data_IF_445174820924
#
_entry.id   IF_445174820924
#
_cell.length_a   1.000
_cell.length_b   1.000
_cell.length_c   1.000
_cell.angle_alpha   90.00
_cell.angle_beta   90.00
_cell.angle_gamma   90.00
#
_symmetry.space_group_name_H-M   'P 1'
#
loop_
_entity.id
_entity.type
_entity.pdbx_description
1 polymer ?
#
# COMPACT_ATOMS: atom_id res chain seq x y z
N UNK A 1 -7.65 24.29 -16.25
CA UNK A 1 -8.66 23.79 -15.07
C UNK A 1 -9.79 24.24 -14.37
N UNK A 2 -11.06 23.86 -14.06
CA UNK A 2 -11.88 24.71 -14.16
C UNK A 2 -11.86 25.18 -12.68
N UNK A 3 -13.00 26.53 -12.43
CA UNK A 3 -12.42 27.12 -11.48
C UNK A 3 -13.08 26.20 -10.10
N UNK A 4 -14.28 25.65 -10.37
CA UNK A 4 -14.52 24.66 -9.30
C UNK A 4 -13.39 23.60 -8.72
N UNK A 5 -12.75 22.84 -9.86
CA UNK A 5 -11.97 21.74 -9.76
C UNK A 5 -10.93 22.31 -9.01
N UNK A 6 -10.49 23.85 -9.14
CA UNK A 6 -9.49 24.73 -8.47
C UNK A 6 -10.10 24.74 -6.80
N UNK A 7 -11.20 25.01 -6.90
CA UNK A 7 -11.59 25.45 -5.38
C UNK A 7 -11.55 24.03 -4.42
N UNK A 8 -11.59 22.87 -5.16
CA UNK A 8 -11.62 21.98 -4.62
C UNK A 8 -10.33 21.09 -4.31
N UNK A 9 -9.62 21.73 -4.96
CA UNK A 9 -8.21 21.39 -4.78
C UNK A 9 -7.86 21.58 -3.59
N UNK A 10 -8.28 23.20 -3.41
CA UNK A 10 -7.68 23.97 -2.19
C UNK A 10 -8.16 23.69 -1.23
N UNK A 11 -9.61 23.34 -1.13
CA UNK A 11 -10.36 22.23 0.35
C UNK A 11 -9.66 21.34 0.79
N UNK A 12 -9.47 20.47 -0.24
CA UNK A 12 -8.62 19.65 0.34
C UNK A 12 -7.22 19.70 0.72
N UNK A 13 -6.87 20.83 0.07
CA UNK A 13 -5.23 20.95 1.02
C UNK A 13 -6.04 21.58 2.66
N UNK A 14 -6.53 22.54 2.72
CA UNK A 14 -6.57 23.14 3.86
C UNK A 14 -7.27 22.32 4.85
N UNK A 15 -8.01 21.15 4.63
CA UNK A 15 -8.51 20.08 5.38
C UNK A 15 -6.62 19.14 5.64
N UNK A 16 -5.69 19.58 4.92
CA UNK A 16 -4.79 18.52 5.00
C UNK A 16 -4.63 16.91 4.78
N UNK A 17 -5.50 17.07 3.58
CA UNK A 17 -4.86 15.55 2.41
C UNK A 17 -4.22 15.57 2.05
N UNK A 18 -3.38 13.61 2.08
CA UNK A 18 -2.15 14.22 1.60
C UNK A 18 -2.24 14.08 -0.17
N UNK A 19 -1.36 14.33 -0.99
CA UNK A 19 -1.78 14.51 -2.54
C UNK A 19 -2.41 13.52 -3.25
N UNK A 20 -1.87 12.25 -3.14
CA UNK A 20 -2.45 10.93 -3.49
C UNK A 20 -3.58 10.74 -3.29
N UNK A 21 -4.42 11.23 -2.31
CA UNK A 21 -5.63 11.68 -1.43
C UNK A 21 -6.54 12.24 -2.36
N UNK A 22 -5.84 13.47 -2.81
CA UNK A 22 -6.26 14.45 -3.54
C UNK A 22 -6.41 14.02 -4.90
N UNK A 23 -5.47 13.78 -5.68
CA UNK A 23 -5.77 13.02 -7.13
C UNK A 23 -6.72 12.26 -6.87
N UNK A 24 -6.72 11.20 -5.86
CA UNK A 24 -7.63 10.15 -6.06
C UNK A 24 -9.41 10.78 -6.18
N UNK A 25 -9.66 11.93 -4.72
CA UNK A 25 -10.50 12.40 -4.59
C UNK A 25 -10.74 13.40 -5.78
N UNK A 26 -10.23 13.94 -6.93
CA UNK A 26 -10.62 14.71 -8.16
C UNK A 26 -11.02 13.80 -8.95
N UNK A 27 -10.02 12.50 -8.96
CA UNK A 27 -10.61 11.72 -9.81
C UNK A 27 -11.81 11.64 -10.14
N UNK A 28 -12.57 11.04 -8.57
CA UNK A 28 -13.98 10.32 -8.40
C UNK A 28 -14.34 11.18 -8.85
N UNK A 29 -14.64 12.65 -8.36
CA UNK A 29 -15.23 13.85 -8.81
C UNK A 29 -15.23 14.11 -10.51
N UNK A 30 -14.23 13.62 -11.11
CA UNK A 30 -14.29 13.69 -12.77
C UNK A 30 -15.33 12.17 -12.80
N UNK A 31 -15.11 11.74 -12.75
CA UNK A 31 -15.94 10.11 -13.30
C UNK A 31 -17.33 10.53 -13.00
N UNK A 32 -17.67 11.39 -11.83
CA UNK A 32 -19.21 11.87 -11.71
C UNK A 32 -19.78 12.86 -13.20
N UNK A 33 -18.88 13.63 -12.85
CA UNK A 33 -18.75 14.64 -14.18
C UNK A 33 -18.88 13.63 -15.92
N UNK A 34 -18.24 12.77 -15.93
CA UNK A 34 -18.43 12.08 -17.05
C UNK A 34 -19.27 11.14 -17.11
N UNK A 35 -19.94 10.61 -15.63
CA UNK A 35 -21.38 9.99 -15.87
C UNK A 35 -22.20 10.49 -16.92
N UNK A 36 -22.31 11.79 -15.84
CA UNK A 36 -23.49 12.33 -16.36
C UNK A 36 -23.58 13.41 -17.47
N UNK A 37 -22.30 13.68 -17.86
CA UNK A 37 -21.79 14.46 -19.16
C UNK A 37 -22.44 16.10 -18.57
N UNK A 38 -22.36 16.10 -17.15
CA UNK A 38 -22.68 16.96 -16.47
C UNK A 38 -21.69 17.82 -15.27
N UNK A 39 -21.61 19.22 -14.98
CA UNK A 39 -20.80 19.84 -14.08
C UNK A 39 -21.45 19.06 -12.57
N UNK A 40 -20.29 18.92 -11.78
CA UNK A 40 -21.08 18.20 -10.83
C UNK A 40 -21.57 18.98 -9.90
N UNK A 41 -21.32 20.12 -10.17
CA UNK A 41 -22.49 21.49 -8.66
C UNK A 41 -23.88 21.55 -9.37
N UNK A 42 -24.04 21.12 -10.67
CA UNK A 42 -25.34 20.83 -11.15
C UNK A 42 -26.41 19.88 -11.17
N UNK A 43 -25.34 19.04 -10.07
CA UNK A 43 -26.40 17.86 -10.12
C UNK A 43 -27.33 17.77 -8.69
N UNK A 44 -28.72 17.12 -9.04
CA UNK A 44 -29.48 16.92 -7.90
C UNK A 44 -28.67 15.73 -6.93
N UNK A 45 -29.46 15.80 -5.69
CA UNK A 45 -28.88 14.53 -4.78
C UNK A 45 -29.89 13.46 -5.43
N UNK A 46 -30.71 13.26 -5.97
CA UNK A 46 -31.55 11.80 -6.81
C UNK A 46 -30.41 11.42 -7.72
N UNK A 47 -29.82 12.33 -8.44
CA UNK A 47 -28.81 12.33 -9.51
C UNK A 47 -27.41 10.91 -8.97
N UNK A 48 -27.15 11.62 -7.68
CA UNK A 48 -26.31 11.47 -6.62
C UNK A 48 -26.37 9.77 -6.27
N UNK A 49 -27.68 9.67 -6.04
CA UNK A 49 -28.01 8.41 -5.43
C UNK A 49 -28.13 7.33 -6.67
N UNK A 50 -28.28 8.29 -7.79
CA UNK A 50 -28.45 7.40 -9.32
C UNK A 50 -27.12 6.66 -9.32
N UNK A 51 -26.18 7.71 -9.41
CA UNK A 51 -24.43 7.38 -9.84
C UNK A 51 -23.99 6.21 -8.86
N UNK A 52 -24.80 6.18 -7.08
CA UNK A 52 -24.18 5.68 -6.55
C UNK A 52 -25.23 3.79 -6.85
N UNK A 53 -26.19 4.11 -7.58
CA UNK A 53 -27.23 2.49 -7.57
C UNK A 53 -26.00 2.07 -9.02
N UNK A 54 -25.72 2.61 -10.08
CA UNK A 54 -24.91 2.34 -11.06
C UNK A 54 -23.44 1.88 -10.71
N UNK A 55 -22.79 2.67 -9.55
CA UNK A 55 -21.39 1.95 -9.03
C UNK A 55 -21.54 0.38 -8.55
N UNK A 56 -22.63 0.42 -7.87
CA UNK A 56 -23.44 -0.97 -7.22
C UNK A 56 -23.52 -2.04 -7.80
N UNK A 57 -24.88 -2.13 -8.83
CA UNK A 57 -25.58 -2.48 -9.67
C UNK A 57 -24.87 -2.94 -11.06
N UNK A 58 -24.49 -1.96 -11.44
CA UNK A 58 -24.21 -2.17 -12.85
C UNK A 58 -22.57 -2.53 -12.69
N UNK A 59 -22.09 -1.20 -12.58
CA UNK A 59 -20.27 -1.46 -12.58
C UNK A 59 -19.86 -2.55 -11.26
N UNK A 60 -20.66 -2.98 -10.62
CA UNK A 60 -20.14 -3.86 -9.75
C UNK A 60 -18.77 -3.48 -8.76
N UNK A 61 -18.26 -2.23 -8.61
CA UNK A 61 -17.33 -1.94 -8.03
C UNK A 61 -16.68 -2.33 -7.20
N UNK A 62 -15.55 -2.41 -6.66
CA UNK A 62 -14.88 -3.29 -5.61
C UNK A 62 -15.39 -2.09 -4.26
N UNK A 63 -15.54 -2.67 -3.19
CA UNK A 63 -15.84 -2.00 -1.78
C UNK A 63 -14.47 -1.05 -1.55
N UNK A 64 -13.91 -1.01 -2.17
CA UNK A 64 -12.57 -0.07 -1.72
C UNK A 64 -12.47 0.83 -2.62
N UNK A 65 -13.20 1.00 -3.84
CA UNK A 65 -13.52 1.99 -5.03
C UNK A 65 -14.73 2.69 -4.63
N UNK A 66 -15.77 1.59 -4.16
CA UNK A 66 -17.17 2.83 -3.90
C UNK A 66 -16.87 3.48 -2.33
N UNK A 67 -15.93 3.22 -1.51
CA UNK A 67 -16.16 3.95 -0.25
C UNK A 67 -15.48 5.10 -1.01
N UNK A 68 -14.28 4.94 -1.76
CA UNK A 68 -13.22 6.54 -1.97
C UNK A 68 -14.53 7.37 -2.88
N UNK A 69 -15.03 6.86 -3.59
CA UNK A 69 -16.38 7.31 -4.05
C UNK A 69 -17.16 8.68 -3.00
N UNK A 70 -17.95 7.45 -2.25
CA UNK A 70 -18.57 7.87 -1.13
C UNK A 70 -17.94 9.07 -0.50
N UNK A 71 -16.82 8.95 -0.21
CA UNK A 71 -15.86 9.87 0.84
C UNK A 71 -15.56 11.10 -0.37
N UNK A 72 -15.30 10.92 -1.39
CA UNK A 72 -14.86 12.23 -2.27
C UNK A 72 -15.92 12.84 -2.57
N UNK A 73 -17.25 12.37 -2.89
CA UNK A 73 -18.35 13.24 -3.22
C UNK A 73 -19.04 13.76 -1.94
N UNK A 74 -18.85 12.97 -0.22
CA UNK A 74 -18.86 13.24 0.55
C UNK A 74 -18.56 15.06 0.90
N UNK A 75 -17.29 14.83 1.13
CA UNK A 75 -16.18 16.09 0.64
C UNK A 75 -16.75 16.83 0.16
N UNK A 76 -16.50 16.57 -1.10
CA UNK A 76 -17.23 18.03 -2.15
C UNK A 76 -17.96 18.41 -2.14
N UNK A 77 -19.69 18.05 -2.03
CA UNK A 77 -20.51 18.47 -1.73
C UNK A 77 -20.75 18.92 -0.30
N UNK A 78 -20.27 18.22 1.05
CA UNK A 78 -20.47 18.86 2.13
C UNK A 78 -19.58 20.44 2.11
N UNK A 79 -18.29 20.33 1.91
CA UNK A 79 -17.30 21.29 2.20
C UNK A 79 -16.92 22.36 0.97
N UNK A 80 -16.71 21.77 -0.23
CA UNK A 80 -16.66 22.63 -1.39
C UNK A 80 -17.86 23.23 -1.62
N UNK A 81 -19.10 22.51 -2.03
CA UNK A 81 -20.48 23.43 -1.97
C UNK A 81 -21.63 23.36 -1.44
N UNK A 82 -21.07 23.51 -0.04
CA UNK A 82 -22.06 23.67 1.52
C UNK A 82 -23.97 23.20 1.12
N UNK A 83 -23.36 21.92 0.83
CA UNK A 83 -24.63 21.06 0.47
C UNK A 83 -24.41 19.49 1.71
N UNK A 84 -25.18 19.48 1.97
CA UNK A 84 -24.94 18.10 2.85
C UNK A 84 -26.74 17.57 2.83
N UNK A 85 -26.29 16.28 1.94
CA UNK A 85 -27.01 15.78 1.58
C UNK A 85 -27.55 14.41 2.12
N UNK A 86 -28.72 13.83 3.11
CA UNK A 86 -28.89 12.56 3.64
C UNK A 86 -28.29 11.39 2.60
N UNK A 87 -28.50 11.30 1.11
CA UNK A 87 -28.07 9.96 0.30
C UNK A 87 -26.42 9.52 0.47
N UNK A 88 -25.56 10.48 1.54
CA UNK A 88 -24.11 10.54 2.04
C UNK A 88 -24.42 8.98 3.35
N UNK A 89 -25.27 9.20 3.95
CA UNK A 89 -25.20 8.74 5.18
C UNK A 89 -26.06 7.33 4.69
N UNK A 90 -26.89 6.75 3.66
CA UNK A 90 -27.60 5.85 2.99
C UNK A 90 -26.65 5.05 2.65
N UNK A 91 -25.43 5.30 1.65
CA UNK A 91 -24.16 4.68 0.99
C UNK A 91 -23.69 3.86 1.94
N UNK A 92 -23.49 2.67 2.18
CA UNK A 92 -22.75 1.57 3.10
C UNK A 92 -22.20 0.77 2.40
N UNK A 93 -21.19 0.66 1.88
CA UNK A 93 -20.22 -0.47 1.19
C UNK A 93 -20.16 -1.45 2.21
N UNK A 94 -20.90 -2.66 1.70
CA UNK A 94 -20.76 -3.78 2.40
C UNK A 94 -19.15 -4.00 2.48
N UNK A 95 -18.70 -4.53 3.79
CA UNK A 95 -17.31 -5.07 3.81
C UNK A 95 -17.34 -6.56 3.41
N UNK A 96 -16.29 -6.09 3.02
CA UNK A 96 -15.54 -7.75 1.99
C UNK A 96 -14.26 -8.10 2.61
N UNK A 97 -14.18 -8.90 3.78
CA UNK A 97 -12.68 -9.44 4.27
C UNK A 97 -11.96 -10.73 3.09
N UNK A 98 -11.79 -10.19 2.38
CA UNK A 98 -10.38 -11.09 1.52
C UNK A 98 -9.44 -10.79 2.30
N UNK A 99 -8.61 -12.71 2.61
CA UNK A 99 -7.44 -12.83 3.17
C UNK A 99 -6.50 -12.38 2.26
N UNK A 100 -5.37 -11.58 2.68
CA UNK A 100 -4.06 -11.57 1.63
C UNK A 100 -3.56 -12.63 0.66
N UNK A 101 -2.91 -11.97 -0.07
CA UNK A 101 -1.60 -13.18 -0.76
C UNK A 101 -0.65 -13.40 0.20
N UNK A 102 -0.60 -14.70 0.54
CA UNK A 102 0.93 -14.27 0.83
C UNK A 102 1.85 -15.45 0.36
N UNK A 103 2.93 -15.12 0.05
CA UNK A 103 3.99 -16.00 -0.63
C UNK A 103 4.73 -16.41 0.18
N UNK A 104 5.12 -18.07 0.15
CA UNK A 104 5.98 -18.23 0.76
C UNK A 104 7.41 -18.10 0.96
N UNK A 105 8.58 -18.55 1.72
CA UNK A 105 9.98 -17.84 1.32
C UNK A 105 10.42 -18.58 0.18
N UNK A 106 10.19 -19.52 -0.12
CA UNK A 106 10.41 -20.36 -1.79
C UNK A 106 9.99 -19.31 -2.79
N UNK A 107 8.98 -19.03 -2.82
CA UNK A 107 8.43 -18.16 -4.03
C UNK A 107 8.55 -16.70 -3.91
N UNK A 108 8.82 -16.48 -2.32
CA UNK A 108 9.39 -14.76 -2.58
C UNK A 108 10.77 -15.10 -2.90
N UNK A 109 11.94 -15.96 -2.63
CA UNK A 109 13.00 -16.25 -3.66
C UNK A 109 12.83 -16.67 -4.86
N UNK A 110 12.31 -16.92 -5.36
CA UNK A 110 12.02 -17.39 -7.07
C UNK A 110 11.11 -15.96 -7.43
N UNK A 111 10.86 -15.43 -6.75
CA UNK A 111 10.31 -14.11 -7.90
C UNK A 111 11.37 -13.14 -7.58
N UNK A 112 12.25 -12.64 -6.84
CA UNK A 112 13.15 -11.83 -6.27
C UNK A 112 13.98 -12.40 -7.66
N UNK A 113 14.84 -13.82 -7.40
CA UNK A 113 15.45 -14.36 -8.44
C UNK A 113 15.58 -14.01 -9.92
N UNK A 114 14.30 -13.80 -10.40
CA UNK A 114 13.22 -13.64 -11.60
C UNK A 114 13.72 -12.63 -11.92
N UNK A 115 13.65 -10.86 -11.12
CA UNK A 115 13.83 -9.54 -11.14
C UNK A 115 14.97 -9.71 -11.98
N UNK A 116 15.20 -9.17 -13.62
CA UNK A 116 16.49 -9.10 -14.42
C UNK A 116 17.27 -8.38 -13.56
N UNK A 117 16.91 -6.64 -13.55
CA UNK A 117 17.87 -5.85 -13.49
C UNK A 117 17.59 -5.50 -11.60
N UNK A 118 19.33 -5.27 -11.65
CA UNK A 118 20.04 -5.25 -10.21
C UNK A 118 19.54 -4.33 -9.02
N UNK A 119 18.52 -2.92 -9.82
CA UNK A 119 18.47 -2.49 -9.05
C UNK A 119 17.06 -2.43 -8.30
N UNK A 120 16.60 -3.14 -9.29
CA UNK A 120 15.05 -3.14 -9.12
C UNK A 120 14.95 -4.69 -7.95
N UNK A 121 16.12 -5.61 -8.21
CA UNK A 121 16.41 -6.79 -7.04
C UNK A 121 16.71 -6.19 -6.06
N UNK A 122 17.36 -5.33 -5.88
CA UNK A 122 17.77 -4.43 -4.57
C UNK A 122 16.97 -3.71 -3.94
N UNK A 123 15.77 -3.05 -4.39
CA UNK A 123 14.44 -2.71 -4.28
C UNK A 123 13.66 -3.99 -3.67
N UNK A 124 13.43 -4.29 -4.42
CA UNK A 124 12.14 -5.68 -3.75
C UNK A 124 12.73 -6.38 -2.29
N UNK A 125 14.55 -7.01 -2.53
CA UNK A 125 14.44 -7.47 -1.72
C UNK A 125 15.15 -6.58 -0.03
N UNK A 126 15.20 -5.02 -0.36
CA UNK A 126 14.93 -3.95 0.72
C UNK A 126 13.02 -3.97 1.24
N UNK A 127 12.33 -3.96 0.14
CA UNK A 127 10.93 -3.96 0.75
C UNK A 127 10.65 -5.48 1.46
N UNK A 128 11.17 -6.35 0.93
CA UNK A 128 10.95 -7.89 1.44
C UNK A 128 11.54 -7.76 3.08
N UNK A 129 12.52 -7.25 3.18
CA UNK A 129 13.71 -7.78 4.30
C UNK A 129 13.25 -6.44 5.05
N UNK A 130 12.82 -5.16 5.14
CA UNK A 130 12.35 -4.30 6.06
C UNK A 130 10.85 -4.39 6.04
N UNK A 131 10.06 -5.30 5.51
CA UNK A 131 8.48 -4.41 5.51
C UNK A 131 7.82 -3.48 5.31
N UNK A 132 8.73 -2.80 3.90
CA UNK A 132 8.24 -1.68 3.68
C UNK A 132 6.99 -1.61 3.11
N UNK A 133 6.53 -0.17 2.83
CA UNK A 133 5.51 -0.33 1.69
C UNK A 133 6.04 0.44 0.67
N UNK A 134 5.44 0.35 -0.73
CA UNK A 134 6.30 0.52 -1.71
C UNK A 134 6.41 1.92 -1.96
N UNK A 135 6.06 3.00 -1.72
CA UNK A 135 5.79 4.41 -1.43
C UNK A 135 7.17 4.93 -0.26
N UNK A 136 7.10 3.94 0.60
CA UNK A 136 8.43 3.89 1.74
C UNK A 136 10.03 3.66 1.17
N UNK A 137 9.91 2.30 0.51
CA UNK A 137 11.04 2.23 -0.44
C UNK A 137 11.38 3.05 -1.42
N UNK A 138 10.63 3.53 -2.34
CA UNK A 138 10.83 4.25 -2.97
C UNK A 138 11.48 5.97 -2.80
N UNK A 139 11.20 6.27 -1.68
CA UNK A 139 11.82 7.66 -1.32
C UNK A 139 13.06 7.44 0.02
N UNK A 140 13.35 6.15 -0.14
CA UNK A 140 14.70 6.09 1.04
C UNK A 140 16.10 6.64 -0.11
N UNK A 141 16.50 7.10 1.21
CA UNK A 141 17.71 7.65 0.56
C UNK A 141 19.35 7.59 1.15
N UNK A 142 20.04 7.26 0.93
CA UNK A 142 21.53 6.91 1.11
C UNK A 142 21.74 7.66 2.71
N UNK A 143 21.30 8.64 2.88
CA UNK A 143 21.70 8.95 4.69
C UNK A 143 20.62 8.42 5.56
N UNK A 144 19.41 7.76 4.51
CA UNK A 144 18.88 6.71 5.74
C UNK A 144 19.13 5.75 6.21
N UNK A 145 20.57 5.41 6.07
CA UNK A 145 21.09 4.16 6.04
C UNK A 145 22.23 3.97 7.28
N UNK A 146 22.24 3.26 8.52
CA UNK A 146 22.76 3.29 9.79
C UNK A 146 23.68 2.07 9.46
N UNK A 147 24.47 1.77 8.95
CA UNK A 147 25.02 0.84 9.11
C UNK A 147 25.96 0.09 9.86
N UNK A 148 26.18 1.37 11.16
CA UNK A 148 27.24 0.69 12.12
C UNK A 148 25.78 0.05 13.01
N UNK A 149 24.84 0.85 13.15
CA UNK A 149 23.65 0.36 13.83
C UNK A 149 22.46 -1.13 13.58
N UNK A 150 22.94 -1.39 12.43
CA UNK A 150 22.41 -2.06 11.74
C UNK A 150 20.97 -1.37 11.18
N UNK A 151 20.57 -0.34 11.31
CA UNK A 151 19.26 0.72 11.15
C UNK A 151 18.82 1.02 9.67
N UNK A 152 17.73 0.77 9.36
CA UNK A 152 17.29 1.94 8.83
C UNK A 152 16.27 3.11 8.87
N UNK A 153 16.30 3.80 8.13
CA UNK A 153 15.11 5.10 9.09
C UNK A 153 14.10 4.90 8.12
N UNK A 154 12.64 4.93 8.10
CA UNK A 154 12.15 5.31 7.21
C UNK A 154 11.47 6.44 7.64
N UNK A 155 11.74 7.61 6.68
CA UNK A 155 10.68 8.96 6.96
C UNK A 155 9.26 8.88 6.44
N UNK A 156 8.53 9.91 7.29
CA UNK A 156 7.43 10.07 6.55
C UNK A 156 6.08 8.73 6.36
N UNK A 157 6.39 7.94 7.36
CA UNK A 157 5.36 6.69 6.82
C UNK A 157 3.68 7.31 7.20
N UNK A 158 3.02 6.42 7.30
CA UNK A 158 1.76 6.29 7.14
C UNK A 158 1.00 7.42 8.63
N UNK A 159 1.29 8.48 7.84
CA UNK A 159 0.42 9.40 9.27
C UNK A 159 1.61 10.39 9.43
N UNK A 160 2.96 10.66 8.74
CA UNK A 160 4.03 11.74 9.12
C UNK A 160 4.93 10.75 10.15
N UNK A 161 4.77 9.64 10.53
CA UNK A 161 5.63 9.24 11.75
C UNK A 161 7.20 8.68 10.92
N UNK A 162 8.21 8.95 11.60
CA UNK A 162 9.43 8.19 11.33
C UNK A 162 9.50 6.91 12.12
N UNK A 163 10.15 5.94 11.80
CA UNK A 163 10.14 5.04 12.38
C UNK A 163 11.96 4.32 11.63
N UNK A 164 12.52 3.83 12.89
CA UNK A 164 13.43 3.09 12.68
C UNK A 164 13.28 1.01 12.14
N UNK A 165 13.86 0.59 11.10
CA UNK A 165 13.44 -1.06 11.13
C UNK A 165 15.14 -1.80 10.90
N UNK A 166 15.37 -2.99 11.49
CA UNK A 166 16.48 -3.34 11.14
C UNK A 166 16.74 -3.70 9.97
N UNK A 167 18.17 -3.46 9.91
CA UNK A 167 18.89 -3.65 8.43
C UNK A 167 19.76 -4.61 8.56
N UNK A 168 19.51 -5.78 8.17
CA UNK A 168 20.20 -7.57 8.16
C UNK A 168 21.20 -7.09 7.39
N UNK A 169 22.84 -7.34 8.06
CA UNK A 169 24.16 -7.41 7.33
C UNK A 169 24.01 -7.80 5.51
N UNK A 170 23.66 -8.70 5.20
CA UNK A 170 23.15 -9.46 4.28
C UNK A 170 22.80 -7.96 3.33
N UNK A 171 22.15 -7.60 3.63
CA UNK A 171 21.06 -6.84 2.91
C UNK A 171 21.77 -5.20 2.72
N UNK A 172 22.17 -4.82 3.66
CA UNK A 172 23.48 -3.74 3.69
C UNK A 172 24.55 -4.23 2.55
N UNK A 173 25.29 -5.15 2.31
CA UNK A 173 25.86 -5.61 1.68
C UNK A 173 25.45 -5.30 -0.07
N UNK A 174 24.12 -5.62 -0.21
CA UNK A 174 23.77 -5.96 -1.19
C UNK A 174 23.57 -4.81 -1.72
N UNK A 175 23.03 -3.80 -0.94
CA UNK A 175 22.94 -1.90 -1.15
C UNK A 175 23.90 -1.54 -1.44
N UNK A 176 25.07 -2.18 -0.96
CA UNK A 176 26.33 -1.28 -1.18
C UNK A 176 26.94 -1.49 -2.90
N UNK A 177 26.92 -2.94 -2.57
CA UNK A 177 27.26 -3.15 -4.28
C UNK A 177 25.88 -2.55 -5.24
N UNK A 178 24.91 -2.48 -5.19
CA UNK A 178 23.72 -1.62 -6.06
C UNK A 178 24.81 -0.42 -6.14
N UNK A 179 24.63 0.79 -4.75
CA UNK A 179 25.07 1.92 -4.95
C UNK A 179 26.13 1.79 -5.61
N UNK A 180 27.48 0.93 -6.07
CA UNK A 180 28.20 1.13 -6.18
C UNK A 180 28.14 1.21 -7.91
N UNK A 181 26.78 0.62 -8.78
CA UNK A 181 26.34 0.61 -10.07
C UNK A 181 26.26 1.83 -10.63
N UNK A 182 25.64 3.22 -10.08
CA UNK A 182 25.18 4.51 -10.11
C UNK A 182 25.29 5.55 -9.39
N UNK A 183 25.64 5.10 -7.83
CA UNK A 183 26.66 6.17 -6.78
C UNK A 183 25.59 7.74 -7.29
N UNK A 184 24.35 7.47 -7.29
CA UNK A 184 23.27 9.03 -7.08
C UNK A 184 22.92 8.90 -5.84
N UNK A 185 23.01 10.27 -5.91
CA UNK A 185 22.40 10.89 -4.08
C UNK A 185 21.15 11.57 -4.60
N UNK A 186 20.17 11.94 -4.13
CA UNK A 186 20.10 11.62 -2.06
C UNK A 186 19.32 10.23 -2.19
N UNK A 187 18.90 9.73 -3.55
CA UNK A 187 17.57 8.76 -3.67
C UNK A 187 18.89 7.07 -3.47
N UNK A 188 18.47 6.19 -2.95
CA UNK A 188 19.07 4.99 -2.43
C UNK A 188 18.66 4.05 -3.85
N UNK A 189 17.25 4.01 -4.64
CA UNK A 189 16.86 3.78 -5.70
C UNK A 189 16.87 4.92 -6.76
N UNK A 190 17.43 5.32 -7.41
CA UNK A 190 17.29 6.63 -8.49
C UNK A 190 16.81 6.17 -9.94
N UNK A 191 15.85 7.00 -10.32
CA UNK A 191 15.39 6.42 -12.03
C UNK A 191 16.19 7.11 -12.92
N UNK A 192 16.91 5.80 -14.05
CA UNK A 192 17.99 5.73 -14.74
C UNK A 192 17.90 6.78 -15.81
N UNK A 193 16.49 7.58 -16.12
CA UNK A 193 16.10 8.51 -16.81
C UNK A 193 16.50 9.66 -16.59
N UNK A 194 16.67 10.15 -14.99
CA UNK A 194 16.39 11.56 -14.91
C UNK A 194 18.35 11.85 -13.85
N UNK A 195 19.56 11.61 -14.53
CA UNK A 195 20.48 11.70 -14.75
C UNK A 195 21.51 13.31 -13.90
N UNK A 196 20.58 14.33 -14.83
CA UNK A 196 20.97 15.27 -14.36
C UNK A 196 20.26 16.06 -12.92
N UNK A 197 18.95 15.87 -12.75
CA UNK A 197 18.00 15.90 -11.86
C UNK A 197 17.55 14.39 -11.01
N UNK A 198 17.69 14.04 -10.03
CA UNK A 198 18.19 12.77 -9.66
C UNK A 198 16.36 12.30 -8.72
N UNK A 199 15.79 11.83 -9.29
CA UNK A 199 14.49 11.47 -8.91
C UNK A 199 14.17 10.11 -8.41
N UNK A 200 12.96 9.39 -7.68
CA UNK A 200 13.41 7.90 -7.49
C UNK A 200 12.44 7.74 -8.89
N UNK A 201 12.74 6.40 -7.81
CA UNK A 201 12.38 5.54 -9.24
C UNK A 201 10.44 5.68 -9.42
N UNK A 202 9.98 5.32 -10.17
CA UNK A 202 8.63 5.40 -9.95
C UNK A 202 7.62 4.52 -10.10
N UNK A 203 6.19 4.88 -9.34
CA UNK A 203 5.47 3.54 -9.04
C UNK A 203 5.14 2.76 -10.04
N UNK A 204 5.21 3.23 -11.12
CA UNK A 204 4.55 2.43 -12.37
C UNK A 204 5.45 1.74 -12.49
N UNK A 205 6.71 2.28 -13.18
CA UNK A 205 8.15 1.18 -13.16
C UNK A 205 8.54 -0.05 -12.45
N UNK A 206 7.96 0.17 -10.94
CA UNK A 206 8.24 -1.04 -9.95
C UNK A 206 7.07 -1.80 -10.15
N UNK A 207 5.92 -1.49 -10.38
CA UNK A 207 4.71 -2.45 -10.58
C UNK A 207 4.39 -3.48 -11.35
N UNK A 208 5.27 -2.71 -13.14
CA UNK A 208 5.57 -3.47 -14.29
C UNK A 208 6.47 -4.38 -13.77
N UNK A 209 7.79 -3.90 -13.42
CA UNK A 209 8.50 -4.47 -13.02
C UNK A 209 8.44 -6.23 -12.42
N UNK A 210 7.47 -5.57 -11.10
CA UNK A 210 7.07 -6.66 -10.34
C UNK A 210 6.16 -7.99 -10.82
N UNK A 211 5.40 -7.50 -11.96
CA UNK A 211 4.39 -8.34 -12.57
C UNK A 211 5.42 -9.06 -13.21
N UNK A 212 5.77 -8.42 -14.16
CA UNK A 212 7.06 -9.03 -15.36
C UNK A 212 7.98 -10.43 -13.93
N UNK A 213 8.57 -9.80 -13.06
CA UNK A 213 9.32 -11.09 -12.83
C UNK A 213 8.32 -11.67 -11.68
N UNK A 214 6.86 -11.54 -11.64
CA UNK A 214 6.37 -12.69 -10.66
C UNK A 214 5.64 -14.01 -12.36
N UNK A 215 5.63 -13.00 -13.50
CA UNK A 215 5.10 -14.24 -14.35
C UNK A 215 6.36 -15.09 -15.23
N UNK A 216 7.41 -14.52 -15.17
CA UNK A 216 8.80 -14.73 -15.22
C UNK A 216 9.30 -16.20 -14.21
N UNK A 217 8.86 -16.05 -12.78
CA UNK A 217 8.52 -17.05 -11.84
C UNK A 217 8.02 -18.14 -11.99
N UNK A 218 6.66 -18.10 -12.70
CA UNK A 218 5.55 -18.70 -12.91
C UNK A 218 4.43 -18.86 -11.79
N UNK A 219 4.75 -17.83 -11.06
CA UNK A 219 3.77 -17.51 -9.57
C UNK A 219 2.42 -17.74 -9.78
N UNK A 220 1.24 -18.75 -9.26
CA UNK A 220 -0.30 -18.36 -9.97
C UNK A 220 -0.48 -17.74 -9.12
N UNK A 221 -0.18 -17.13 -7.93
CA UNK A 221 -0.73 -16.25 -6.91
C UNK A 221 -0.79 -14.93 -7.72
N UNK A 222 -2.14 -14.03 -7.34
CA UNK A 222 -1.98 -13.29 -7.56
C UNK A 222 -1.44 -12.02 -6.93
N UNK A 223 -0.31 -11.99 -6.47
CA UNK A 223 0.96 -10.71 -5.96
C UNK A 223 1.59 -9.77 -6.41
N UNK A 224 1.43 -8.97 -5.57
CA UNK A 224 1.54 -7.60 -5.66
C UNK A 224 2.86 -6.63 -5.22
N UNK A 225 3.41 -6.13 -5.13
CA UNK A 225 4.59 -5.84 -4.47
C UNK A 225 4.12 -5.62 -2.61
N UNK A 226 3.09 -5.68 -2.49
CA UNK A 226 2.59 -5.24 -1.09
C UNK A 226 2.47 -7.09 -1.09
N UNK A 227 2.58 -7.53 -1.24
CA UNK A 227 2.50 -9.27 -0.83
C UNK A 227 3.77 -9.09 -0.52
N UNK A 228 5.04 -8.88 -0.58
CA UNK A 228 6.30 -8.98 0.26
C UNK A 228 6.22 -8.18 1.82
N UNK A 229 5.33 -7.58 1.66
CA UNK A 229 5.56 -7.07 3.03
C UNK A 229 4.68 -7.89 4.20
N UNK A 230 3.33 -8.33 3.09
CA UNK A 230 2.70 -9.37 3.82
C UNK A 230 3.43 -10.79 4.25
N UNK A 231 4.61 -10.89 3.59
CA UNK A 231 5.32 -12.21 3.29
C UNK A 231 6.12 -12.07 4.40
N UNK A 232 6.72 -10.78 4.53
CA UNK A 232 7.46 -10.34 5.67
C UNK A 232 7.26 -10.36 6.94
N UNK A 233 5.25 -9.64 7.07
CA UNK A 233 5.41 -10.49 8.45
C UNK A 233 4.60 -11.40 8.91
N UNK A 234 3.93 -12.22 7.75
CA UNK A 234 3.65 -13.63 8.08
C UNK A 234 4.59 -14.78 8.47
N UNK A 235 5.75 -14.81 7.81
CA UNK A 235 7.25 -15.26 7.79
C UNK A 235 7.77 -15.30 9.16
N UNK A 236 7.93 -13.46 9.92
CA UNK A 236 8.53 -13.38 11.55
C UNK A 236 7.30 -13.83 11.99
N UNK A 237 6.58 -13.92 12.01
CA UNK A 237 5.02 -14.64 13.17
C UNK A 237 5.23 -15.82 12.95
N UNK A 238 5.84 -17.17 11.88
CA UNK A 238 5.56 -18.08 11.63
C UNK A 238 7.86 -18.53 12.74
N UNK A 239 8.28 -17.71 12.49
CA UNK A 239 9.71 -17.82 13.49
C UNK A 239 9.15 -16.86 14.84
N UNK A 240 8.13 -16.87 15.29
CA UNK A 240 7.83 -16.61 16.82
C UNK A 240 8.00 -15.52 17.33
N UNK A 241 7.97 -14.11 16.28
CA UNK A 241 8.54 -12.94 16.33
C UNK A 241 7.22 -12.38 17.44
N UNK A 242 7.25 -11.44 18.31
CA UNK A 242 5.64 -11.04 18.90
C UNK A 242 4.95 -10.24 17.52
N UNK A 243 3.74 -10.21 17.93
CA UNK A 243 2.89 -9.19 16.83
C UNK A 243 3.39 -7.81 17.27
N UNK A 244 3.55 -7.49 18.79
CA UNK A 244 3.92 -5.85 18.86
C UNK A 244 5.38 -6.09 18.14
N UNK A 245 6.13 -6.18 17.59
CA UNK A 245 7.89 -6.13 17.42
C UNK A 245 7.14 -6.12 15.62
N UNK A 246 6.25 -7.16 15.09
CA UNK A 246 6.43 -6.81 13.79
C UNK A 246 5.46 -5.45 13.42
N UNK A 247 3.99 -5.34 14.83
CA UNK A 247 3.39 -4.33 14.35
C UNK A 247 4.41 -3.01 14.43
N UNK A 248 5.70 -2.41 15.21
CA UNK A 248 6.32 -1.47 15.43
C UNK A 248 7.04 -1.53 13.98
N UNK A 249 7.80 -2.57 13.74
CA UNK A 249 8.58 -2.61 12.34
C UNK A 249 7.52 -1.91 11.13
N UNK A 250 6.36 -2.50 10.99
CA UNK A 250 5.82 -2.59 9.80
C UNK A 250 4.71 -0.94 10.20
N UNK A 251 5.09 -0.10 11.40
CA UNK A 251 4.32 1.49 11.44
C UNK A 251 2.95 0.99 11.35
N UNK A 252 2.55 0.05 12.24
CA UNK A 252 0.56 0.06 11.76
C UNK A 252 0.42 -0.03 13.22
N UNK A 253 -0.37 1.53 12.95
CA UNK A 253 -1.09 2.25 13.79
C UNK A 253 -2.22 1.60 14.98
N UNK A 254 -2.78 0.73 14.25
CA UNK A 254 -3.67 -0.29 14.83
C UNK A 254 -3.83 -1.88 14.64
N UNK A 255 -3.45 -2.09 16.17
CA UNK A 255 -3.02 -3.85 16.24
C UNK A 255 -3.83 -4.26 15.10
N UNK A 256 -5.24 -4.61 15.14
CA UNK A 256 -6.17 -5.18 14.05
C UNK A 256 -5.20 -4.92 12.73
N UNK A 257 -4.84 -4.42 11.88
CA UNK A 257 -4.37 -4.38 11.19
C UNK A 257 -2.88 -5.38 10.87
N UNK A 258 -2.42 -6.04 11.73
CA UNK A 258 -0.77 -6.65 12.23
C UNK A 258 -1.64 -8.06 12.67
N UNK A 259 -3.05 -8.14 13.27
CA UNK A 259 -3.62 -9.28 13.94
C UNK A 259 -4.43 -10.04 12.48
N UNK A 260 -4.53 -9.73 10.98
CA UNK A 260 -4.67 -10.26 10.10
C UNK A 260 -3.54 -11.04 10.02
N UNK A 261 -2.62 -11.08 10.26
CA UNK A 261 -1.51 -12.29 9.71
C UNK A 261 -1.72 -13.36 10.92
N UNK A 262 -2.08 -13.08 12.34
CA UNK A 262 -2.24 -14.69 12.74
C UNK A 262 -3.11 -15.58 12.28
N UNK A 263 -4.30 -15.55 11.59
CA UNK A 263 -4.89 -16.57 10.67
C UNK A 263 -4.12 -17.34 9.98
N UNK A 264 -2.99 -16.69 9.49
CA UNK A 264 -2.22 -17.42 7.94
C UNK A 264 -1.35 -18.25 8.41
N UNK A 265 -0.40 -18.40 9.57
CA UNK A 265 0.66 -18.95 10.35
C UNK A 265 0.13 -20.33 10.54
N UNK A 266 1.10 -21.39 9.82
CA UNK A 266 0.79 -22.72 10.14
C UNK A 266 1.71 -22.89 11.71
N UNK A 267 2.52 -22.40 12.52
CA UNK A 267 2.29 -22.61 13.72
C UNK A 267 1.51 -22.17 14.70
N UNK A 268 0.49 -21.33 13.87
CA UNK A 268 -0.80 -21.06 15.04
C UNK A 268 -1.33 -22.03 14.88
N UNK A 269 -1.77 -22.57 13.88
CA UNK A 269 -2.60 -23.58 13.15
C UNK A 269 -2.37 -25.04 14.22
N UNK A 270 -1.30 -25.23 13.79
CA UNK A 270 -0.63 -26.42 14.59
C UNK A 270 -1.00 -26.63 15.92
N UNK A 271 -0.51 -25.34 16.84
CA UNK A 271 -0.46 -24.88 18.00
C UNK A 271 -1.63 -25.11 18.49
N UNK A 272 -3.06 -24.78 17.85
CA UNK A 272 -4.47 -24.59 17.96
C UNK A 272 -4.70 -25.71 17.73
N UNK A 273 -4.28 -26.65 16.95
CA UNK A 273 -4.66 -28.03 16.35
C UNK A 273 -4.13 -29.04 17.64
N UNK A 274 -3.19 -29.34 18.01
CA UNK A 274 -2.75 -29.39 19.56
C UNK A 274 -3.21 -29.46 20.65
N UNK A 275 -3.58 -27.58 21.20
CA UNK A 275 -4.41 -27.41 22.09
C UNK A 275 -6.09 -28.27 22.41
N UNK A 276 -6.66 -27.90 20.99
CA UNK A 276 -8.09 -29.37 20.75
C UNK A 276 -7.39 -30.35 21.20
N UNK A 277 -6.84 -30.81 20.57
CA UNK A 277 -6.50 -32.71 21.35
C UNK A 277 -6.48 -32.83 22.44
N UNK A 278 -5.34 -31.72 23.25
CA UNK A 278 -5.30 -32.12 24.63
C UNK A 278 -6.26 -32.14 25.20
N UNK A 279 -7.15 -30.91 24.91
CA UNK A 279 -8.72 -31.01 25.15
C UNK A 279 -9.40 -31.70 24.87
N UNK A 280 -9.59 -32.78 23.83
CA UNK A 280 -10.39 -33.73 23.41
C UNK A 280 -9.78 -35.42 24.44
N UNK A 281 -8.31 -35.30 24.80
CA UNK A 281 -8.15 -36.58 25.63
C UNK A 281 -8.83 -35.87 27.29
N UNK A 282 -9.61 -35.03 27.42
CA UNK A 282 -10.74 -34.94 28.95
C UNK A 282 -11.71 -35.31 28.71
N UNK A 283 -12.31 -35.67 27.80
CA UNK A 283 -13.52 -36.27 27.38
C UNK A 283 -13.56 -37.58 27.00
#
# INVERSE_FOLDING_TARGET
MTPLRKRFSEDLQLHGYAPGTQEVYISAIKQLAEYFHRSPDQLSEDQIRQYFLHLTLERKVSRSTATIALCALKFFYQHTLQRDWPVFELVRPRPETKLPVVLSQAEVRQLIEAVEDPLYRAYFTTLYACGLRLAEGLQLQTGDIDGQRGLLHVRGGKGNKDRFVALPTALLQRLRECWKTHRTRPYLFPSPHHRNAPQPLSRKTIQLAFAAARQRAGLAKHATVHSLRHAFATHLLEQNVSLRLIQEALGHRSPTTTARYTHLTEPARATLGASVDHLMQGL
#
